data_IF_901923279202
#
_entry.id   IF_901923279202
#
_cell.length_a   1.000
_cell.length_b   1.000
_cell.length_c   1.000
_cell.angle_alpha   90.00
_cell.angle_beta   90.00
_cell.angle_gamma   90.00
#
_symmetry.space_group_name_H-M   'P 1'
#
loop_
_entity.id
_entity.type
_entity.pdbx_description
1 polymer ?
#
# COMPACT_ATOMS: atom_id res chain seq x y z
N UNK A 1 -13.32 8.62 13.46
CA UNK A 1 -13.65 7.32 13.04
C UNK A 1 -12.48 6.35 13.16
N UNK A 2 -11.28 6.25 12.83
CA UNK A 2 -10.37 5.32 13.65
C UNK A 2 -10.38 5.05 14.88
N UNK A 3 -10.37 5.78 15.96
CA UNK A 3 -10.13 5.95 16.89
C UNK A 3 -10.64 5.12 17.87
N UNK A 4 -12.04 5.33 17.44
CA UNK A 4 -13.26 4.40 18.04
C UNK A 4 -13.32 2.93 17.76
N UNK A 5 -12.79 2.71 16.26
CA UNK A 5 -12.65 1.35 15.62
C UNK A 5 -11.17 0.37 16.96
N UNK A 6 -10.15 1.57 16.92
CA UNK A 6 -9.03 1.10 17.99
C UNK A 6 -9.37 1.06 19.36
N UNK A 7 -10.14 1.68 19.74
CA UNK A 7 -10.50 1.53 21.32
C UNK A 7 -11.95 0.58 21.27
N UNK A 8 -12.31 0.15 20.35
CA UNK A 8 -13.39 -1.11 20.56
C UNK A 8 -12.70 -2.29 20.26
N UNK A 9 -11.29 -2.76 19.75
CA UNK A 9 -10.63 -3.59 19.52
C UNK A 9 -9.66 -3.91 20.51
N UNK A 10 -9.49 -3.19 21.47
CA UNK A 10 -8.81 -3.41 22.71
C UNK A 10 -7.14 -3.10 22.64
N UNK A 11 -6.19 -3.20 23.16
CA UNK A 11 -5.50 -2.65 23.36
C UNK A 11 -3.98 -3.82 22.58
N UNK A 12 -4.38 -5.16 22.14
CA UNK A 12 -3.75 -6.07 21.49
C UNK A 12 -3.90 -6.32 19.69
N UNK A 13 -3.68 -5.23 19.13
CA UNK A 13 -3.20 -4.71 17.72
C UNK A 13 -1.92 -5.32 17.23
N UNK A 14 -1.86 -6.79 17.01
CA UNK A 14 -0.16 -6.96 16.38
C UNK A 14 -0.04 -6.66 14.87
N UNK A 15 -0.89 -6.85 14.47
CA UNK A 15 -0.94 -6.37 12.66
C UNK A 15 -1.86 -5.45 12.27
N UNK A 16 -1.02 -4.16 11.36
CA UNK A 16 -2.06 -2.77 11.05
C UNK A 16 -1.81 -3.71 9.04
N UNK A 17 -2.93 -3.33 8.66
CA UNK A 17 -2.80 -3.66 7.28
C UNK A 17 -3.41 -2.36 6.67
N UNK A 18 -2.78 -1.51 6.02
CA UNK A 18 -3.52 -0.18 5.28
C UNK A 18 -3.34 -0.07 3.82
N UNK A 19 -4.61 -1.03 3.40
CA UNK A 19 -4.95 -1.16 2.35
C UNK A 19 -5.52 -0.05 1.47
N UNK A 20 -6.73 0.52 1.93
CA UNK A 20 -7.76 1.52 1.60
C UNK A 20 -6.71 2.44 0.30
N UNK A 21 -7.05 2.66 -0.58
CA UNK A 21 -6.50 3.32 -1.43
C UNK A 21 -7.51 4.23 -2.76
N UNK A 22 -7.48 4.81 -3.32
CA UNK A 22 -8.00 5.34 -4.53
C UNK A 22 -7.39 5.56 -5.92
N UNK A 23 -7.42 5.74 -7.30
CA UNK A 23 -6.60 5.99 -7.78
C UNK A 23 -7.29 7.36 -8.53
N UNK A 24 -6.85 8.32 -9.45
CA UNK A 24 -7.25 9.18 -10.51
C UNK A 24 -6.61 8.51 -11.97
N UNK A 25 -7.24 8.64 -12.77
CA UNK A 25 -7.00 8.66 -14.20
C UNK A 25 -7.07 9.37 -14.72
N UNK A 26 -5.77 10.40 -15.51
CA UNK A 26 -6.50 11.56 -16.41
C UNK A 26 -5.31 12.53 -16.31
N UNK A 27 -5.26 13.15 -17.48
CA UNK A 27 -3.79 14.14 -17.80
C UNK A 27 -3.56 15.36 -16.30
N UNK A 28 -2.70 15.43 -16.40
CA UNK A 28 -2.40 16.53 -15.37
C UNK A 28 -3.42 18.08 -15.63
N UNK A 29 -3.43 18.46 -17.25
CA UNK A 29 -4.19 19.08 -17.47
C UNK A 29 -5.54 19.07 -16.62
N UNK A 30 -6.32 18.27 -16.74
CA UNK A 30 -7.76 17.75 -16.54
C UNK A 30 -7.69 17.53 -14.96
N UNK A 31 -6.75 17.22 -13.72
CA UNK A 31 -6.64 17.10 -12.86
C UNK A 31 -7.06 18.09 -11.79
N UNK A 32 -8.16 18.73 -11.06
CA UNK A 32 -8.18 19.45 -10.60
C UNK A 32 -7.00 19.21 -8.95
N UNK A 33 -7.34 20.28 -8.45
CA UNK A 33 -6.34 20.37 -6.92
C UNK A 33 -7.03 19.52 -5.84
N UNK A 34 -8.62 19.63 -6.39
CA UNK A 34 -9.48 18.71 -5.07
C UNK A 34 -9.04 17.21 -5.64
N UNK A 35 -9.27 16.46 -6.72
CA UNK A 35 -9.01 15.13 -7.01
C UNK A 35 -7.60 14.93 -6.17
N UNK A 36 -6.67 15.94 -6.52
CA UNK A 36 -5.41 15.80 -5.84
C UNK A 36 -5.28 15.40 -4.41
N UNK A 37 -5.89 16.19 -3.98
CA UNK A 37 -6.43 16.56 -2.19
C UNK A 37 -6.82 15.46 -1.52
N UNK A 38 -7.88 14.78 -2.41
CA UNK A 38 -8.77 13.39 -2.41
C UNK A 38 -7.65 12.25 -2.81
N UNK A 39 -6.61 12.34 -3.41
CA UNK A 39 -6.38 11.05 -3.33
C UNK A 39 -4.92 10.97 -2.27
N UNK A 40 -4.24 12.36 -2.72
CA UNK A 40 -3.25 12.46 -1.04
C UNK A 40 -4.03 11.77 0.27
N UNK A 41 -5.08 12.71 0.79
CA UNK A 41 -6.22 12.51 1.78
C UNK A 41 -6.14 11.13 2.27
N UNK A 42 -7.09 9.76 0.85
CA UNK A 42 -7.48 8.86 1.00
C UNK A 42 -5.91 7.83 0.60
N UNK A 43 -5.08 7.72 0.54
CA UNK A 43 -3.74 7.15 0.18
C UNK A 43 -2.78 7.42 1.03
N UNK A 44 -2.55 8.59 1.38
CA UNK A 44 -1.43 8.78 2.55
C UNK A 44 -1.82 9.30 4.32
N UNK A 45 -3.09 10.63 4.09
CA UNK A 45 -3.43 10.31 5.40
C UNK A 45 -4.01 9.11 5.68
N UNK A 46 -4.52 8.72 5.38
CA UNK A 46 -5.40 7.33 6.01
C UNK A 46 -3.79 6.53 6.48
N UNK A 47 -3.03 6.33 5.92
CA UNK A 47 -2.18 5.61 6.80
C UNK A 47 -1.39 6.31 7.59
N UNK A 48 -0.88 7.39 7.35
CA UNK A 48 -0.85 7.90 8.57
C UNK A 48 -1.44 8.09 9.57
N UNK A 49 -2.62 8.53 9.62
CA UNK A 49 -3.33 8.25 10.79
C UNK A 49 -3.83 7.07 11.48
N UNK A 50 -3.82 5.65 10.83
CA UNK A 50 -3.81 4.36 11.18
C UNK A 50 -2.67 3.71 12.05
N UNK A 51 -1.38 4.70 11.75
CA UNK A 51 -0.25 4.23 12.02
C UNK A 51 -0.63 4.95 13.63
N UNK A 52 -0.33 6.61 13.34
CA UNK A 52 -0.35 7.43 14.78
C UNK A 52 -0.91 6.52 15.77
N UNK A 53 -2.19 6.47 15.64
CA UNK A 53 -2.90 5.79 16.62
C UNK A 53 -2.63 4.36 17.04
N UNK A 54 -1.80 2.94 16.22
CA UNK A 54 -1.66 2.28 16.64
C UNK A 54 -0.19 1.87 17.15
N UNK A 55 0.67 2.78 16.85
CA UNK A 55 2.07 2.61 17.02
C UNK A 55 2.58 2.84 19.06
N UNK A 56 1.31 3.20 19.44
CA UNK A 56 1.42 3.60 20.82
C UNK A 56 1.35 2.19 21.38
N UNK A 57 0.48 1.43 20.89
CA UNK A 57 -0.08 0.19 21.85
C UNK A 57 1.11 -0.42 21.47
N UNK A 58 1.77 -0.32 19.98
CA UNK A 58 2.62 -1.73 19.68
C UNK A 58 4.27 -1.37 20.72
N UNK A 59 4.44 0.13 20.67
CA UNK A 59 5.22 -0.01 21.30
C UNK A 59 5.36 -0.19 22.54
N UNK A 60 4.58 -0.16 23.21
CA UNK A 60 4.41 -0.59 25.06
C UNK A 60 3.81 -2.38 25.08
N UNK A 61 4.20 -2.86 24.05
CA UNK A 61 3.95 -4.46 23.76
C UNK A 61 5.61 -4.52 23.27
N UNK A 62 6.50 -3.97 22.85
CA UNK A 62 7.72 -4.30 21.85
C UNK A 62 6.83 -5.14 21.05
N UNK A 63 5.76 -4.90 20.29
CA UNK A 63 5.56 -5.83 19.07
C UNK A 63 4.85 -5.11 18.13
N UNK A 64 4.74 -5.42 17.01
CA UNK A 64 3.78 -5.17 15.52
C UNK A 64 4.61 -5.29 14.53
N UNK A 65 3.48 -5.23 13.86
CA UNK A 65 3.88 -5.62 12.06
C UNK A 65 3.25 -4.15 11.61
N UNK A 66 3.33 -3.54 10.70
CA UNK A 66 2.61 -2.94 9.74
C UNK A 66 3.06 -2.96 8.47
N UNK A 67 1.93 -3.05 7.71
CA UNK A 67 1.93 -3.36 5.88
C UNK A 67 1.01 -2.48 5.36
N UNK A 68 2.06 -1.26 4.75
CA UNK A 68 1.24 -0.45 3.49
C UNK A 68 1.32 -0.46 2.30
N UNK A 69 -0.16 -0.75 1.95
CA UNK A 69 -0.33 -1.67 0.29
C UNK A 69 -0.30 0.14 -0.58
N UNK A 70 1.45 -0.45 -1.40
CA UNK A 70 1.95 0.40 -2.06
C UNK A 70 0.94 0.01 -3.67
N UNK A 71 2.05 0.41 -5.01
CA UNK A 71 2.23 -0.13 -6.21
C UNK A 71 3.26 0.27 -6.63
N UNK A 72 3.25 -0.75 -8.08
CA UNK A 72 5.12 -0.33 -8.44
C UNK A 72 4.73 1.42 -9.79
N UNK A 73 3.93 1.96 -9.52
CA UNK A 73 3.74 3.04 -9.77
C UNK A 73 4.37 4.34 -8.47
N UNK A 74 4.27 3.56 -7.76
CA UNK A 74 4.87 4.61 -6.43
C UNK A 74 6.52 4.43 -6.71
N UNK A 75 7.17 3.06 -7.93
CA UNK A 75 8.78 3.01 -7.43
C UNK A 75 8.31 4.02 -9.13
N UNK A 76 8.03 4.00 -10.14
CA UNK A 76 8.73 4.41 -11.34
C UNK A 76 8.19 5.17 -12.23
N UNK A 77 6.11 5.24 -11.07
CA UNK A 77 5.20 6.12 -12.20
C UNK A 77 4.77 5.69 -13.42
N UNK A 78 3.62 6.71 -13.36
CA UNK A 78 2.40 5.87 -14.30
C UNK A 78 2.00 7.38 -14.93
N UNK A 79 2.32 7.55 -16.59
CA UNK A 79 1.48 8.74 -17.43
C UNK A 79 -0.38 8.29 -17.17
N UNK A 80 -0.92 9.08 -16.72
CA UNK A 80 -1.82 9.29 -16.28
C UNK A 80 -2.81 8.87 -14.89
N UNK A 81 -1.75 8.85 -14.13
CA UNK A 81 -1.74 8.21 -12.69
C UNK A 81 -0.92 9.49 -11.77
N UNK A 82 -0.32 10.11 -12.37
CA UNK A 82 0.01 11.85 -11.44
C UNK A 82 -0.39 11.72 -9.88
N UNK A 83 -1.16 12.15 -9.24
CA UNK A 83 -1.60 11.57 -7.75
C UNK A 83 -1.59 10.67 -7.48
N UNK A 84 -1.77 9.60 -8.10
CA UNK A 84 -1.79 8.41 -7.88
C UNK A 84 -0.15 8.11 -7.66
N UNK A 85 0.51 7.97 -8.38
CA UNK A 85 1.85 7.40 -8.78
C UNK A 85 2.55 8.14 -7.35
N UNK A 86 2.16 9.21 -7.22
CA UNK A 86 3.27 10.53 -6.17
C UNK A 86 2.20 9.92 -4.31
N UNK A 87 1.39 9.49 -4.86
CA UNK A 87 0.81 8.94 -3.36
C UNK A 87 1.11 7.90 -2.79
N UNK A 88 1.83 6.96 -3.94
CA UNK A 88 2.40 5.34 -3.77
C UNK A 88 3.94 5.73 -3.51
N UNK A 89 4.32 6.74 -3.92
CA UNK A 89 6.06 7.49 -3.29
C UNK A 89 5.74 7.40 -2.05
N UNK A 90 4.91 8.46 -1.70
CA UNK A 90 4.58 8.82 -0.41
C UNK A 90 4.43 7.55 0.61
N UNK A 91 4.12 6.60 -0.08
CA UNK A 91 3.44 5.69 1.23
C UNK A 91 4.93 5.18 1.05
N UNK A 92 5.76 4.64 0.09
CA UNK A 92 7.24 4.11 -0.19
C UNK A 92 8.32 4.58 1.33
N UNK A 93 8.07 6.05 1.03
CA UNK A 93 9.50 7.05 1.43
C UNK A 93 8.71 6.54 3.25
N UNK A 94 7.30 6.92 3.41
CA UNK A 94 6.65 6.68 4.91
C UNK A 94 7.38 5.65 5.67
N UNK A 95 6.45 4.52 4.70
CA UNK A 95 6.99 3.08 5.23
C UNK A 95 8.43 2.62 5.97
N UNK A 96 9.34 3.29 4.79
CA UNK A 96 11.03 3.12 4.87
C UNK A 96 11.70 4.05 5.91
N UNK A 97 10.78 5.32 6.23
CA UNK A 97 11.00 6.02 7.76
C UNK A 97 10.36 5.55 9.15
N UNK A 98 9.15 5.42 8.89
CA UNK A 98 9.04 4.63 9.94
C UNK A 98 9.33 3.49 10.42
N UNK A 99 9.89 2.65 8.95
CA UNK A 99 10.38 1.56 10.18
C UNK A 99 11.96 1.47 10.45
N UNK A 100 12.38 2.38 10.32
CA UNK A 100 13.55 2.83 10.64
C UNK A 100 13.74 3.45 12.31
N UNK A 101 12.61 3.89 12.57
CA UNK A 101 11.95 4.98 13.70
C UNK A 101 11.74 3.76 14.71
N UNK A 102 11.05 2.53 14.21
CA UNK A 102 10.34 1.88 15.37
C UNK A 102 11.20 0.67 15.35
N UNK A 103 12.04 0.22 14.76
CA UNK A 103 12.73 -1.09 14.60
C UNK A 103 13.40 -0.98 16.08
N UNK A 104 14.12 0.04 16.56
CA UNK A 104 14.57 -0.57 17.93
C UNK A 104 13.43 -0.87 19.07
N UNK A 105 12.28 -0.41 18.86
CA UNK A 105 10.94 -1.39 19.41
C UNK A 105 10.43 -2.53 19.16
N UNK A 106 11.25 -3.73 18.25
CA UNK A 106 10.55 -4.90 17.78
C UNK A 106 9.21 -4.61 16.80
N UNK A 107 9.13 -3.36 15.79
CA UNK A 107 8.06 -3.27 15.03
C UNK A 107 8.69 -3.09 13.91
N UNK A 108 8.10 -3.84 12.39
CA UNK A 108 8.29 -3.95 11.60
C UNK A 108 7.17 -3.19 10.92
N UNK A 109 7.83 -2.13 9.85
CA UNK A 109 7.25 -1.58 8.91
C UNK A 109 7.19 -1.99 7.37
N UNK A 110 6.91 -2.32 6.77
CA UNK A 110 7.15 -2.17 5.30
C UNK A 110 5.82 -2.24 4.45
N UNK A 111 6.09 -2.04 3.19
CA UNK A 111 5.41 -1.37 2.11
C UNK A 111 5.07 -2.86 1.24
N UNK A 112 4.02 -3.24 0.59
CA UNK A 112 3.98 -4.45 -0.32
C UNK A 112 3.92 -3.44 -2.04
N UNK A 113 4.82 -3.09 -3.04
CA UNK A 113 4.44 -2.49 -4.03
C UNK A 113 4.14 -3.13 -4.82
N UNK A 114 2.59 -3.66 -5.18
CA UNK A 114 1.47 -4.67 -5.91
C UNK A 114 1.78 -4.24 -7.32
N UNK A 115 1.95 -4.74 -8.19
CA UNK A 115 1.54 -4.65 -9.67
C UNK A 115 0.20 -4.81 -10.20
N UNK A 116 -0.29 -5.23 -11.23
CA UNK A 116 -1.74 -4.98 -11.75
C UNK A 116 -2.46 -6.18 -11.18
N UNK A 117 -3.42 -6.12 -9.88
CA UNK A 117 -4.12 -7.26 -9.54
C UNK A 117 -5.84 -6.92 -10.28
N UNK A 118 -5.84 -7.60 -10.25
CA UNK A 118 -7.71 -8.57 -11.05
C UNK A 118 -8.69 -8.07 -9.56
N UNK A 119 -8.67 -6.89 -9.55
CA UNK A 119 -10.18 -6.49 -9.04
C UNK A 119 -10.96 -5.39 -9.49
N UNK A 120 -11.91 -5.05 -8.80
CA UNK A 120 -12.44 -3.70 -8.90
C UNK A 120 -12.24 -2.72 -9.55
N UNK A 121 -10.80 -2.48 -9.23
CA UNK A 121 -10.05 -0.92 -9.73
C UNK A 121 -9.52 -0.86 -10.84
N UNK A 122 -9.53 -2.45 -11.71
CA UNK A 122 -9.21 -2.43 -12.89
C UNK A 122 -10.74 -3.29 -13.51
N UNK A 123 -11.74 -2.71 -13.20
CA UNK A 123 -12.66 -3.57 -13.53
C UNK A 123 -13.61 -2.02 -14.88
N UNK A 124 -13.01 -1.51 -15.25
CA UNK A 124 -13.32 -0.43 -16.13
C UNK A 124 -12.41 -0.47 -17.56
N UNK A 125 -11.49 -2.00 -17.19
CA UNK A 125 -10.71 -2.17 -18.58
C UNK A 125 -11.63 -2.56 -19.83
N UNK A 126 -11.80 -2.49 -21.16
CA UNK A 126 -12.73 -3.45 -21.90
C UNK A 126 -11.45 -4.73 -21.79
N UNK A 127 -12.45 -6.18 -22.36
CA UNK A 127 -11.29 -7.14 -22.70
C UNK A 127 -10.47 -6.51 -23.34
N UNK A 128 -9.91 -5.45 -24.37
CA UNK A 128 -9.16 -5.77 -25.43
C UNK A 128 -7.69 -5.08 -24.62
N UNK A 129 -7.85 -4.04 -23.62
CA UNK A 129 -7.51 -3.21 -22.24
C UNK A 129 -6.90 -3.65 -21.89
N UNK A 130 -7.48 -5.23 -21.50
CA UNK A 130 -7.06 -6.06 -20.56
C UNK A 130 -5.87 -6.94 -20.72
N UNK A 131 -6.00 -7.46 -22.21
CA UNK A 131 -5.49 -8.09 -22.72
C UNK A 131 -4.49 -7.49 -23.11
N UNK A 132 -4.09 -6.45 -23.57
CA UNK A 132 -3.14 -5.51 -23.45
C UNK A 132 -2.26 -5.20 -22.30
N UNK A 133 -2.92 -5.45 -21.29
CA UNK A 133 -1.94 -5.20 -19.83
C UNK A 133 -1.67 -6.74 -19.70
N UNK A 134 -2.18 -7.65 -20.13
CA UNK A 134 -1.58 -8.78 -19.59
C UNK A 134 -0.74 -9.24 -20.39
N UNK A 135 -0.74 -8.74 -21.58
CA UNK A 135 1.17 -9.22 -22.45
C UNK A 135 1.75 -8.07 -21.89
N UNK A 136 1.70 -7.28 -21.57
CA UNK A 136 2.88 -6.37 -20.84
C UNK A 136 3.44 -7.00 -19.75
N UNK A 137 3.11 -8.05 -19.34
CA UNK A 137 3.23 -8.53 -17.51
C UNK A 137 3.78 -9.23 -18.37
N UNK A 138 5.03 -9.90 -17.84
CA UNK A 138 6.46 -11.11 -18.29
C UNK A 138 5.37 -12.24 -17.31
N UNK A 139 4.84 -11.94 -16.49
CA UNK A 139 3.90 -13.47 -15.97
C UNK A 139 2.97 -13.96 -17.39
N UNK A 140 1.88 -13.44 -18.25
CA UNK A 140 1.16 -13.31 -18.62
C UNK A 140 0.13 -12.95 -18.00
N UNK A 141 -0.16 -12.28 -17.37
CA UNK A 141 -1.52 -12.44 -16.95
C UNK A 141 -1.25 -11.27 -15.43
N UNK A 142 -2.91 -11.27 -14.80
CA UNK A 142 -2.51 -10.27 -13.79
C UNK A 142 -2.69 -11.10 -12.40
N UNK A 143 -2.00 -10.99 -11.43
CA UNK A 143 -2.65 -11.54 -10.01
C UNK A 143 -3.81 -11.97 -9.76
N UNK A 144 -4.26 -12.44 -8.98
CA UNK A 144 -5.52 -12.44 -8.62
C UNK A 144 -5.42 -11.91 -7.13
N UNK A 145 -7.03 -11.44 -6.14
CA UNK A 145 -6.68 -11.26 -4.82
C UNK A 145 -6.13 -12.06 -4.15
N UNK A 146 -6.35 -13.27 -4.06
CA UNK A 146 -6.29 -14.21 -3.03
C UNK A 146 -4.20 -14.37 -3.26
N UNK A 147 -3.91 -14.59 -4.37
CA UNK A 147 -2.67 -14.43 -4.49
C UNK A 147 -1.75 -13.01 -3.60
N UNK A 148 -2.41 -12.19 -4.07
CA UNK A 148 -2.24 -10.86 -3.32
C UNK A 148 -1.99 -10.93 -1.48
N UNK A 149 -3.14 -11.50 -1.14
CA UNK A 149 -3.45 -11.67 0.39
C UNK A 149 -2.66 -12.76 0.87
N UNK A 150 -2.18 -13.34 0.21
CA UNK A 150 -1.55 -14.35 0.63
C UNK A 150 0.23 -14.26 1.29
N UNK A 151 0.37 -13.51 0.46
CA UNK A 151 1.48 -13.08 0.01
C UNK A 151 1.32 -11.87 1.36
N UNK A 152 0.49 -10.89 1.90
CA UNK A 152 0.53 -10.36 2.48
C UNK A 152 0.65 -10.87 3.85
N UNK A 153 0.30 -12.23 4.06
CA UNK A 153 0.15 -12.95 5.31
C UNK A 153 1.22 -13.55 4.88
N UNK A 154 2.51 -13.78 4.46
CA UNK A 154 3.65 -14.25 4.45
C UNK A 154 4.66 -13.19 4.72
N UNK A 155 4.42 -12.00 4.30
CA UNK A 155 5.07 -10.63 4.80
C UNK A 155 5.13 -10.44 6.05
N UNK A 156 3.53 -11.18 6.68
CA UNK A 156 3.23 -10.40 8.15
C UNK A 156 3.80 -11.39 9.19
N UNK A 157 4.33 -12.44 8.24
CA UNK A 157 4.57 -13.76 9.46
C UNK A 157 6.34 -13.94 9.28
N UNK A 158 7.07 -12.86 8.66
CA UNK A 158 8.71 -12.44 8.34
C UNK A 158 8.97 -12.36 9.84
N UNK A 159 10.23 -12.64 10.36
CA UNK A 159 10.71 -12.28 11.64
C UNK A 159 11.07 -10.44 11.49
N UNK A 160 11.51 -10.19 12.59
CA UNK A 160 11.74 -8.36 12.50
C UNK A 160 13.19 -8.06 12.26
N UNK A 161 14.04 -8.89 11.42
CA UNK A 161 14.95 -8.54 10.67
C UNK A 161 14.27 -8.06 8.71
N UNK A 162 13.29 -8.45 8.57
CA UNK A 162 12.24 -7.78 7.14
C UNK A 162 12.02 -6.44 7.65
N UNK A 163 12.22 -5.26 7.56
CA UNK A 163 11.91 -3.97 8.42
C UNK A 163 12.42 -2.72 7.10
N UNK A 164 11.48 -1.83 6.88
CA UNK A 164 11.89 -0.97 6.50
C UNK A 164 11.73 -0.96 4.78
N UNK A 165 11.37 -2.09 4.20
CA UNK A 165 11.55 -2.58 2.74
C UNK A 165 10.13 -2.04 1.93
N UNK A 166 10.43 -2.05 0.68
CA UNK A 166 9.09 -1.76 -0.18
C UNK A 166 9.65 -2.58 -1.15
N UNK A 167 9.10 -4.04 -1.30
CA UNK A 167 8.64 -5.49 -1.92
C UNK A 167 8.00 -5.65 -2.96
N UNK A 168 8.51 -5.60 -3.62
CA UNK A 168 7.43 -5.86 -5.23
C UNK A 168 7.03 -7.12 -5.41
N UNK A 169 5.69 -6.76 -6.27
CA UNK A 169 4.90 -8.64 -5.71
C UNK A 169 4.06 -7.67 -7.69
N UNK A 170 4.48 -8.33 -8.72
CA UNK A 170 4.19 -7.65 -9.72
C UNK A 170 4.16 -8.16 -11.12
N UNK A 171 4.83 -10.05 -10.95
CA UNK A 171 4.71 -10.62 -11.87
C UNK A 171 5.97 -10.56 -13.40
N UNK A 172 7.08 -9.55 -12.46
CA UNK A 172 8.17 -9.02 -12.98
C UNK A 172 7.78 -8.07 -13.87
N UNK A 173 6.92 -7.26 -13.93
CA UNK A 173 6.15 -5.99 -14.69
C UNK A 173 7.47 -5.05 -15.17
N UNK A 174 7.45 -4.30 -13.51
CA UNK A 174 8.19 -2.99 -13.87
C UNK A 174 10.20 -3.30 -12.82
#
# INVERSE_FOLDING_TARGET
MYKRQIDHLGSDIDLLINNAGISYVGLINDMTAQDFDRTMKSNVYSVFNSCRLVVPHMIQHHKGHIINISSVWGNVGASCEVAYSASKGAVNSFSKALGKELAPSGITVNAIAFGAIDTSMNGHLSPEERQMLEDEIPAGRMAIPSEAADFIVHIAECGEYLNGQVITFDGAWQ
#
